data_IF_443108082983
#
_entry.id   IF_443108082983
#
_cell.length_a   1.000
_cell.length_b   1.000
_cell.length_c   1.000
_cell.angle_alpha   90.00
_cell.angle_beta   90.00
_cell.angle_gamma   90.00
#
_symmetry.space_group_name_H-M   'P 1'
#
loop_
_entity.id
_entity.type
_entity.pdbx_description
1 polymer ?
#
# COMPACT_ATOMS: atom_id res chain seq x y z
N UNK A 1 -22.22 58.85 -4.52
CA UNK A 1 -22.66 56.98 -4.78
C UNK A 1 -21.32 56.82 -5.66
N UNK A 2 -21.10 57.63 -6.55
CA UNK A 2 -19.93 56.62 -7.21
C UNK A 2 -18.39 56.35 -7.30
N UNK A 3 -18.43 57.19 -5.50
CA UNK A 3 -17.06 56.96 -5.18
C UNK A 3 -17.16 55.26 -4.75
N UNK A 4 -18.06 55.01 -3.45
CA UNK A 4 -18.22 53.65 -3.20
C UNK A 4 -18.26 52.32 -4.63
N UNK A 5 -18.52 52.84 -5.72
CA UNK A 5 -18.77 51.32 -6.62
C UNK A 5 -17.52 51.51 -7.22
N UNK A 6 -16.42 53.15 -7.40
CA UNK A 6 -15.34 53.14 -7.79
C UNK A 6 -14.06 51.68 -6.81
N UNK A 7 -14.55 51.78 -5.27
CA UNK A 7 -13.93 50.90 -4.17
C UNK A 7 -13.97 49.53 -4.26
N UNK A 8 -15.20 49.23 -4.76
CA UNK A 8 -15.21 47.84 -4.81
C UNK A 8 -14.61 47.15 -6.03
N UNK A 9 -14.86 47.64 -6.98
CA UNK A 9 -14.25 47.22 -8.51
C UNK A 9 -12.90 47.95 -8.36
N UNK A 10 -12.32 47.78 -7.46
CA UNK A 10 -10.70 48.21 -7.44
C UNK A 10 -10.46 47.27 -6.53
N UNK A 11 -10.69 46.57 -5.84
CA UNK A 11 -11.18 45.73 -4.39
C UNK A 11 -11.19 44.18 -5.60
N UNK A 12 -10.95 43.88 -6.19
CA UNK A 12 -10.88 42.66 -7.04
C UNK A 12 -9.47 41.91 -6.89
N UNK A 13 -8.59 42.84 -6.40
CA UNK A 13 -6.96 41.84 -5.87
C UNK A 13 -7.47 40.88 -4.98
N UNK A 14 -8.64 41.41 -4.04
CA UNK A 14 -9.17 39.68 -2.69
C UNK A 14 -9.90 38.48 -3.50
N UNK A 15 -10.89 39.21 -4.44
CA UNK A 15 -11.72 38.18 -5.16
C UNK A 15 -11.01 37.52 -5.31
N UNK A 16 -10.41 37.40 -6.65
CA UNK A 16 -9.59 36.97 -7.55
C UNK A 16 -8.60 36.11 -6.95
N UNK A 17 -7.68 36.36 -5.92
CA UNK A 17 -7.08 35.42 -5.42
C UNK A 17 -7.71 34.42 -4.67
N UNK A 18 -8.89 34.82 -4.19
CA UNK A 18 -9.54 33.69 -3.03
C UNK A 18 -9.91 32.45 -4.18
N UNK A 19 -10.60 32.50 -5.23
CA UNK A 19 -11.12 31.40 -5.61
C UNK A 19 -10.24 30.27 -6.47
N UNK A 20 -9.08 30.78 -7.14
CA UNK A 20 -7.51 29.97 -7.09
C UNK A 20 -7.33 29.66 -5.95
N UNK A 21 -7.37 30.52 -5.19
CA UNK A 21 -6.54 29.45 -4.07
C UNK A 21 -7.29 28.26 -3.03
N UNK A 22 -8.56 28.68 -3.13
CA UNK A 22 -9.75 27.47 -2.73
C UNK A 22 -9.61 26.43 -3.94
N UNK A 23 -9.30 26.50 -5.34
CA UNK A 23 -9.51 25.42 -5.98
C UNK A 23 -8.25 24.71 -6.06
N UNK A 24 -6.98 25.52 -5.61
CA UNK A 24 -5.63 24.59 -5.30
C UNK A 24 -5.60 23.92 -3.67
N UNK A 25 -6.65 24.70 -3.07
CA UNK A 25 -6.99 24.23 -1.44
C UNK A 25 -7.65 22.44 -1.93
N UNK A 26 -8.75 22.52 -2.31
CA UNK A 26 -9.64 21.69 -2.71
C UNK A 26 -8.26 20.58 -3.29
N UNK A 27 -7.89 20.46 -4.29
CA UNK A 27 -7.25 19.67 -5.19
C UNK A 27 -6.09 19.07 -4.12
N UNK A 28 -5.24 20.21 -3.80
CA UNK A 28 -4.55 19.22 -2.40
C UNK A 28 -5.12 18.77 -1.68
N UNK A 29 -6.17 18.97 -0.81
CA UNK A 29 -7.18 17.97 0.28
C UNK A 29 -7.51 16.80 -0.44
N UNK A 30 -7.71 16.68 -1.49
CA UNK A 30 -8.34 15.57 -2.20
C UNK A 30 -7.23 14.47 -2.74
N UNK A 31 -5.91 15.18 -3.18
CA UNK A 31 -4.71 14.47 -3.49
C UNK A 31 -4.09 13.86 -2.05
N UNK A 32 -4.32 14.55 -0.85
CA UNK A 32 -3.41 13.89 -0.20
C UNK A 32 -4.78 13.11 0.62
N UNK A 33 -5.87 12.96 0.72
CA UNK A 33 -6.78 11.84 1.38
C UNK A 33 -6.62 10.89 0.23
N UNK A 34 -6.76 10.75 -1.10
CA UNK A 34 -6.17 9.45 -1.98
C UNK A 34 -4.50 8.94 -1.50
N UNK A 35 -3.44 9.66 -1.49
CA UNK A 35 -2.54 9.56 -1.01
C UNK A 35 -1.91 9.21 0.20
N UNK A 36 -3.11 9.41 1.13
CA UNK A 36 -3.08 8.48 2.40
C UNK A 36 -3.54 6.95 2.26
N UNK A 37 -4.51 7.28 1.66
CA UNK A 37 -5.45 5.97 1.22
C UNK A 37 -3.90 5.08 1.11
N UNK A 38 -3.51 5.36 -0.31
CA UNK A 38 -2.57 4.23 -0.72
C UNK A 38 -1.37 3.85 -0.12
N UNK A 39 -0.88 4.87 0.37
CA UNK A 39 0.17 5.21 1.38
C UNK A 39 0.01 3.97 2.54
N UNK A 40 -1.34 3.91 2.89
CA UNK A 40 -1.41 2.48 3.90
C UNK A 40 -2.02 1.46 3.36
N UNK A 41 -2.38 1.32 1.93
CA UNK A 41 -2.71 -0.07 1.66
C UNK A 41 -1.32 -0.46 1.27
N UNK A 42 -0.23 0.48 0.83
CA UNK A 42 1.15 -0.38 0.38
C UNK A 42 1.63 -1.19 2.01
N UNK A 43 2.09 0.34 2.80
CA UNK A 43 2.32 -0.26 3.82
C UNK A 43 2.14 -1.71 4.52
N UNK A 44 0.61 -2.06 4.47
CA UNK A 44 0.19 -3.00 4.93
C UNK A 44 0.09 -4.11 3.70
N UNK A 45 0.64 -4.26 2.67
CA UNK A 45 0.89 -4.93 1.84
C UNK A 45 2.30 -5.39 1.50
N UNK A 46 2.95 -4.13 2.24
CA UNK A 46 4.40 -4.64 2.46
C UNK A 46 4.63 -5.87 3.75
N UNK A 47 3.86 -5.16 4.41
CA UNK A 47 3.89 -6.08 6.07
C UNK A 47 3.33 -7.38 5.90
N UNK A 48 2.55 -7.44 5.32
CA UNK A 48 1.93 -8.37 4.90
C UNK A 48 3.40 -9.47 3.92
N UNK A 49 3.46 -9.44 2.80
CA UNK A 49 4.78 -9.44 2.42
C UNK A 49 6.14 -10.41 3.40
N UNK A 50 6.21 -9.17 4.44
CA UNK A 50 7.30 -9.61 5.54
C UNK A 50 6.63 -10.76 6.11
N UNK A 51 5.29 -10.86 6.99
CA UNK A 51 4.98 -11.94 7.36
C UNK A 51 4.96 -12.89 7.22
N UNK A 52 4.20 -13.36 5.39
CA UNK A 52 4.22 -14.28 5.02
C UNK A 52 5.91 -15.37 4.39
N UNK A 53 6.67 -14.55 4.49
CA UNK A 53 8.07 -14.47 4.57
C UNK A 53 8.46 -15.09 5.93
N UNK A 54 7.75 -15.09 6.84
CA UNK A 54 8.23 -16.20 8.06
C UNK A 54 7.58 -17.36 8.29
N UNK A 55 6.17 -17.68 7.26
CA UNK A 55 5.13 -18.41 7.69
C UNK A 55 6.06 -20.22 6.11
N UNK A 56 6.63 -19.07 5.30
CA UNK A 56 6.89 -20.24 4.57
C UNK A 56 7.66 -21.41 4.55
N UNK A 57 7.39 -22.23 3.32
CA UNK A 57 8.09 -24.28 3.49
C UNK A 57 9.50 -23.35 3.03
N UNK A 58 10.57 -24.17 3.89
CA UNK A 58 11.97 -24.16 3.47
C UNK A 58 12.40 -25.65 3.23
N UNK A 59 13.40 -25.46 2.17
CA UNK A 59 13.66 -27.31 2.26
C UNK A 59 15.59 -27.12 1.99
N UNK A 60 15.97 -27.53 2.62
CA UNK A 60 17.80 -27.65 1.99
C UNK A 60 18.22 -29.26 1.77
N UNK A 61 19.12 -29.53 0.41
CA UNK A 61 19.45 -30.44 0.71
C UNK A 61 20.70 -30.98 1.21
N UNK A 62 21.24 -32.53 1.11
CA UNK A 62 22.00 -32.71 2.35
C UNK A 62 23.05 -32.99 1.23
N UNK A 63 24.58 -33.30 1.65
CA UNK A 63 25.41 -33.69 0.62
C UNK A 63 25.30 -35.16 0.22
N UNK A 64 25.65 -36.06 -0.50
CA UNK A 64 26.11 -36.88 -1.07
C UNK A 64 27.19 -37.01 -1.76
N UNK A 65 28.25 -38.44 -1.41
CA UNK A 65 28.88 -38.49 -2.00
C UNK A 65 29.60 -40.56 -1.83
N UNK A 66 30.94 -40.77 -2.10
CA UNK A 66 30.91 -41.90 -2.87
C UNK A 66 30.88 -42.41 -1.36
N UNK A 67 31.14 -42.58 -0.12
CA UNK A 67 30.99 -43.42 1.03
C UNK A 67 30.23 -42.82 2.31
N UNK A 68 29.49 -41.77 1.83
CA UNK A 68 28.79 -40.70 3.02
C UNK A 68 27.92 -40.32 2.41
N UNK A 69 26.35 -40.16 3.14
CA UNK A 69 25.18 -39.21 2.93
C UNK A 69 24.95 -38.22 4.02
N UNK A 70 24.61 -37.51 4.16
CA UNK A 70 24.41 -36.35 5.07
C UNK A 70 22.86 -36.28 4.93
N UNK A 71 21.72 -36.29 5.34
CA UNK A 71 20.18 -35.80 5.23
C UNK A 71 20.17 -34.55 5.52
N UNK A 72 19.16 -33.93 4.34
CA UNK A 72 18.84 -32.81 4.03
C UNK A 72 17.34 -32.46 5.46
N UNK A 73 16.87 -31.36 5.23
CA UNK A 73 16.12 -30.78 6.41
C UNK A 73 14.98 -30.13 5.64
N UNK A 74 13.69 -30.30 5.42
CA UNK A 74 12.90 -29.56 5.15
C UNK A 74 11.86 -29.04 6.42
N UNK A 75 10.60 -28.26 6.23
CA UNK A 75 9.97 -27.62 6.71
C UNK A 75 8.82 -27.40 5.65
N UNK A 76 7.53 -28.35 5.86
CA UNK A 76 6.18 -27.62 4.57
C UNK A 76 5.63 -27.12 5.76
N UNK A 77 5.33 -25.69 5.33
CA UNK A 77 4.24 -24.98 5.97
C UNK A 77 2.82 -25.47 5.93
N UNK A 78 1.85 -25.41 6.29
CA UNK A 78 0.27 -26.00 6.11
C UNK A 78 -0.68 -24.64 5.65
N UNK A 79 -1.44 -24.80 4.42
CA UNK A 79 -2.77 -23.41 4.66
C UNK A 79 -3.35 -23.32 5.91
N UNK A 80 -3.35 -21.71 6.27
CA UNK A 80 -4.20 -21.72 7.41
C UNK A 80 -4.97 -20.56 7.32
N UNK A 81 -5.51 -19.96 7.87
CA UNK A 81 -6.70 -18.67 7.74
C UNK A 81 -5.69 -17.54 8.00
N UNK A 82 -5.81 -16.56 6.58
CA UNK A 82 -4.89 -15.44 6.37
C UNK A 82 -3.71 -15.99 6.12
N UNK A 83 -3.54 -17.27 5.12
CA UNK A 83 -2.06 -17.28 3.95
C UNK A 83 -2.69 -17.58 3.09
N UNK A 84 -3.58 -16.52 2.58
CA UNK A 84 -3.20 -15.71 1.02
C UNK A 84 -2.75 -14.93 0.93
N UNK A 85 -1.96 -14.83 -0.26
CA UNK A 85 -1.22 -13.43 -0.36
C UNK A 85 -1.68 -11.96 -1.36
N UNK A 86 -0.87 -10.77 -1.41
CA UNK A 86 -2.28 -9.68 -1.75
C UNK A 86 -3.20 -9.24 -1.36
N UNK A 87 -3.49 -10.39 -0.04
CA UNK A 87 -5.62 -10.21 0.53
C UNK A 87 -4.76 -9.18 2.24
N UNK A 88 -4.47 -8.18 2.37
CA UNK A 88 -5.02 -7.52 3.95
C UNK A 88 -6.06 -7.80 4.17
N UNK A 89 -7.24 -8.51 3.88
CA UNK A 89 -8.17 -8.99 4.96
C UNK A 89 -8.36 -10.33 4.98
N UNK A 90 -8.83 -10.98 6.33
CA UNK A 90 -9.01 -12.41 6.45
C UNK A 90 -9.28 -13.26 5.52
N UNK A 91 -8.88 -14.03 4.86
CA UNK A 91 -9.73 -15.14 4.21
C UNK A 91 -9.54 -16.78 4.09
N UNK A 92 -10.07 -17.37 3.81
CA UNK A 92 -10.59 -18.71 3.63
C UNK A 92 -8.88 -19.51 3.62
N UNK A 93 -8.64 -20.87 4.17
CA UNK A 93 -7.38 -20.82 3.75
C UNK A 93 -6.92 -21.19 1.92
N UNK A 94 -6.08 -20.41 1.85
CA UNK A 94 -6.28 -20.51 0.55
C UNK A 94 -4.07 -20.77 0.21
N UNK A 95 -3.58 -21.08 -0.69
CA UNK A 95 -2.18 -21.73 -1.00
C UNK A 95 -1.84 -20.08 -1.38
N UNK A 96 -0.52 -19.44 -1.21
CA UNK A 96 0.15 -18.47 -1.73
C UNK A 96 0.34 -18.44 -3.48
N UNK A 97 -0.24 -17.46 -3.93
CA UNK A 97 -0.47 -17.41 -5.71
C UNK A 97 0.20 -16.18 -6.20
N UNK A 98 1.06 -15.80 -6.92
CA UNK A 98 0.80 -14.83 -7.89
C UNK A 98 -0.34 -14.22 -8.10
N UNK A 99 0.09 -13.21 -7.43
CA UNK A 99 -0.93 -11.82 -7.65
C UNK A 99 -1.30 -11.22 -9.33
N UNK A 100 -2.78 -12.08 -9.80
CA UNK A 100 -2.68 -12.04 -10.95
C UNK A 100 -2.42 -10.69 -11.38
N UNK A 101 -1.80 -9.83 -11.92
CA UNK A 101 -1.80 -8.75 -13.03
C UNK A 101 -2.77 -8.72 -14.33
#
# INVERSE_FOLDING_TARGET
MTTLIHQFVRDEAGFVISAELILVATIAVLSMVVGLSELSKAINQELEDVAAAFGESYKYSGLEGHQGRWEGSLFNDQFDECDGECDIVATWPQGEGDCGY
#
